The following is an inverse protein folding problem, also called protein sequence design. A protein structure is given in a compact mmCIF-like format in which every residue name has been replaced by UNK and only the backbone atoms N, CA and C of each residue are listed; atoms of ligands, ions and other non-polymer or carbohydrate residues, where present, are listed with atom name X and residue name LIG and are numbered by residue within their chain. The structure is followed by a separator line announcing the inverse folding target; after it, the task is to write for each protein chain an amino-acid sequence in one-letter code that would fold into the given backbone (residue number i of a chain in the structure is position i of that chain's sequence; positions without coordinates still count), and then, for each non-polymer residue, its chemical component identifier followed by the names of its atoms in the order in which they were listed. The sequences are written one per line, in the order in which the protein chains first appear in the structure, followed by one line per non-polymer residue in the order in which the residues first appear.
data_IF_053450633388
#
_entry.id   IF_053450633388
#
_cell.length_a   1.000
_cell.length_b   1.000
_cell.length_c   1.000
_cell.angle_alpha   90.00
_cell.angle_beta   90.00
_cell.angle_gamma   90.00
#
_symmetry.space_group_name_H-M   'P 1'
#
loop_
_entity.id
_entity.type
_entity.pdbx_description
1 polymer ?
#
# COMPACT_ATOMS: atom_id res chain seq x y z
N UNK A 1 11.24 -5.55 -17.08
CA UNK A 1 9.59 -4.89 -16.59
C UNK A 1 8.72 -5.29 -17.76
N UNK A 2 7.99 -6.28 -17.51
CA UNK A 2 6.81 -7.04 -18.44
C UNK A 2 5.82 -6.21 -19.51
N UNK A 3 5.66 -5.58 -18.85
CA UNK A 3 4.78 -4.50 -19.22
C UNK A 3 4.96 -3.46 -20.55
N UNK A 4 6.37 -3.04 -20.15
CA UNK A 4 6.75 -2.15 -21.31
C UNK A 4 6.53 -3.10 -23.03
N UNK A 5 6.81 -4.32 -23.20
CA UNK A 5 6.37 -5.01 -24.04
C UNK A 5 5.22 -4.96 -24.73
N UNK A 6 4.29 -4.06 -23.81
CA UNK A 6 3.08 -4.42 -24.67
C UNK A 6 2.56 -2.78 -25.05
N UNK A 7 3.12 -1.81 -25.21
CA UNK A 7 2.76 -0.61 -25.73
C UNK A 7 3.37 0.15 -27.09
N UNK A 8 3.46 -0.43 -28.19
CA UNK A 8 3.85 0.49 -29.06
C UNK A 8 3.21 2.23 -28.90
N UNK A 9 3.97 3.19 -29.36
CA UNK A 9 3.28 4.37 -29.41
C UNK A 9 3.39 5.47 -28.70
N UNK A 10 3.42 4.98 -27.20
CA UNK A 10 2.80 6.21 -25.82
C UNK A 10 4.17 6.31 -25.73
N UNK A 11 4.46 7.04 -24.81
CA UNK A 11 5.68 7.99 -24.05
C UNK A 11 5.11 7.04 -22.61
N UNK A 12 6.44 6.24 -22.24
CA UNK A 12 6.80 5.77 -21.06
C UNK A 12 6.40 6.47 -19.79
N UNK A 13 5.50 5.95 -19.28
CA UNK A 13 4.82 6.38 -17.72
C UNK A 13 5.19 5.75 -16.69
N UNK A 14 5.81 6.24 -15.92
CA UNK A 14 6.16 5.76 -14.77
C UNK A 14 5.03 4.70 -14.43
N UNK A 15 5.69 3.38 -14.20
CA UNK A 15 4.80 2.21 -13.39
C UNK A 15 5.33 1.84 -11.77
N UNK A 16 4.66 1.68 -11.11
CA UNK A 16 5.06 1.10 -9.81
C UNK A 16 3.84 0.31 -9.55
N UNK A 17 4.38 -0.68 -8.68
CA UNK A 17 3.37 -1.61 -7.87
C UNK A 17 4.10 -1.73 -6.34
N UNK A 18 2.49 -1.89 -5.49
CA UNK A 18 2.64 -1.60 -4.36
C UNK A 18 2.02 -3.24 -3.63
N UNK A 19 2.02 -3.53 -2.31
CA UNK A 19 1.41 -4.05 -1.43
C UNK A 19 0.07 -3.70 -1.19
N UNK A 20 -1.32 -4.44 -1.09
CA UNK A 20 -2.27 -4.91 -1.12
C UNK A 20 -2.52 -3.80 0.26
N UNK A 21 -2.47 -4.14 1.19
CA UNK A 21 -2.61 -3.70 2.57
C UNK A 21 -2.37 -2.70 2.58
N UNK A 22 -1.13 -2.26 1.88
CA UNK A 22 -0.43 -0.47 1.89
C UNK A 22 -1.10 0.12 1.30
N UNK A 23 -1.76 -0.45 -0.25
CA UNK A 23 -2.54 0.31 -0.52
C UNK A 23 -3.93 0.71 -0.23
N UNK A 24 -4.21 -0.05 0.48
CA UNK A 24 -6.00 -0.02 1.21
C UNK A 24 -5.94 0.71 2.50
N UNK A 25 -4.31 0.93 3.36
CA UNK A 25 -4.03 1.77 4.24
C UNK A 25 -4.23 3.62 3.62
N UNK A 26 -3.77 3.33 2.26
CA UNK A 26 -3.48 4.62 1.83
C UNK A 26 -4.69 5.04 1.27
N UNK A 27 -5.79 4.24 0.75
CA UNK A 27 -7.22 4.53 0.68
C UNK A 27 -7.72 4.99 2.15
N UNK A 28 -7.97 4.69 2.72
CA UNK A 28 -8.31 5.02 4.25
C UNK A 28 -8.15 6.10 5.01
N UNK A 29 -6.67 6.22 4.90
CA UNK A 29 -5.68 7.45 4.81
C UNK A 29 -6.46 9.05 4.24
N UNK A 30 -6.36 8.10 3.00
CA UNK A 30 -6.99 9.86 2.03
C UNK A 30 -8.53 9.77 1.93
N UNK A 31 -9.55 8.85 2.10
CA UNK A 31 -11.17 8.82 1.63
C UNK A 31 -11.47 7.98 3.00
N UNK A 32 -10.80 7.23 3.87
CA UNK A 32 -11.91 6.68 4.81
C UNK A 32 -12.42 7.33 5.92
N UNK A 33 -12.46 8.52 5.83
CA UNK A 33 -13.08 9.60 6.71
C UNK A 33 -12.37 9.39 7.98
N UNK A 34 -11.51 8.85 8.52
CA UNK A 34 -10.58 8.82 9.67
C UNK A 34 -10.36 10.11 10.85
N UNK A 35 -11.00 11.13 9.92
CA UNK A 35 -11.23 12.92 10.94
C UNK A 35 -9.32 13.13 11.03
N UNK A 36 -9.36 13.22 12.00
CA UNK A 36 -7.92 13.75 12.80
C UNK A 36 -7.14 12.63 13.01
N UNK A 37 -7.41 11.07 12.59
CA UNK A 37 -6.42 10.12 12.78
C UNK A 37 -5.73 10.30 11.81
N UNK A 38 -4.29 10.04 11.95
CA UNK A 38 -2.94 10.33 11.28
C UNK A 38 -2.03 8.65 11.67
N UNK A 39 -2.48 8.35 12.29
CA UNK A 39 -1.43 7.25 12.78
C UNK A 39 -2.08 5.85 13.32
N UNK A 40 -2.41 5.01 12.08
CA UNK A 40 -3.37 3.61 12.74
C UNK A 40 -3.07 2.66 11.89
N UNK A 41 -3.04 1.42 12.31
CA UNK A 41 -2.74 -0.16 11.79
C UNK A 41 -3.84 -0.06 10.97
N UNK A 42 -3.75 -0.61 9.71
CA UNK A 42 -4.98 -1.24 8.29
C UNK A 42 -4.30 -2.72 9.13
N UNK A 43 -5.61 -3.66 9.25
CA UNK A 43 -5.29 -4.87 9.01
C UNK A 43 -6.55 -5.85 8.21
N UNK A 44 -6.03 -6.38 7.67
CA UNK A 44 -7.02 -7.59 6.65
C UNK A 44 -7.04 -8.91 7.25
N UNK A 45 -8.22 -9.63 6.97
CA UNK A 45 -8.06 -11.02 7.20
C UNK A 45 -8.83 -11.97 6.27
N UNK A 46 -8.23 -11.99 5.08
CA UNK A 46 -9.36 -13.18 4.60
C UNK A 46 -8.08 -14.76 4.46
N UNK A 47 -7.76 -15.16 3.76
CA UNK A 47 -7.26 -16.14 2.87
C UNK A 47 -5.54 -16.28 4.04
N UNK A 48 -5.13 -15.08 4.11
CA UNK A 48 -4.19 -15.00 5.49
C UNK A 48 -4.60 -13.34 6.26
N UNK A 49 -3.80 -12.95 7.44
CA UNK A 49 -3.34 -11.59 7.56
C UNK A 49 -2.60 -10.91 7.35
N UNK A 50 -3.20 -9.78 6.52
CA UNK A 50 -2.36 -8.64 5.84
C UNK A 50 -2.16 -7.35 6.73
N UNK A 51 -1.59 -6.81 6.36
CA UNK A 51 -1.71 -5.31 7.18
C UNK A 51 -0.60 -4.07 6.89
N UNK A 52 -0.98 -2.74 7.41
CA UNK A 52 -0.44 -1.63 6.97
C UNK A 52 -0.23 -0.62 8.17
N UNK A 53 0.89 -0.46 8.29
CA UNK A 53 1.36 0.89 9.54
C UNK A 53 1.19 2.08 9.05
N UNK A 54 0.44 2.96 9.02
CA UNK A 54 0.67 4.44 8.96
C UNK A 54 1.01 5.54 10.41
N UNK A 55 1.71 5.89 10.51
CA UNK A 55 2.22 6.92 11.38
C UNK A 55 2.33 8.20 10.98
N UNK A 56 1.88 9.40 11.25
CA UNK A 56 1.47 10.88 11.58
C UNK A 56 1.25 11.23 9.86
N UNK A 57 0.94 10.04 9.22
CA UNK A 57 0.10 10.57 7.56
C UNK A 57 1.53 10.02 7.01
N UNK A 58 2.09 8.90 7.16
CA UNK A 58 3.05 8.79 6.47
C UNK A 58 3.51 7.05 6.47
N UNK A 59 3.22 6.61 5.23
CA UNK A 59 2.92 4.80 4.83
C UNK A 59 4.38 4.24 5.62
N UNK A 60 4.51 3.43 6.35
CA UNK A 60 5.84 3.02 6.61
C UNK A 60 5.94 1.25 6.32
N UNK A 61 6.62 1.42 5.05
CA UNK A 61 6.91 0.18 4.40
C UNK A 61 8.29 -0.56 4.85
N UNK A 62 8.84 0.07 5.47
CA UNK A 62 9.97 -1.13 6.79
C UNK A 62 10.99 -1.10 5.28
N UNK A 63 12.14 -1.52 6.05
CA UNK A 63 13.54 -1.47 5.29
C UNK A 63 13.20 -2.39 4.08
N UNK A 64 12.30 -3.56 3.73
CA UNK A 64 12.45 -4.67 3.06
C UNK A 64 10.26 -4.44 2.75
N UNK A 65 9.68 -3.65 2.73
CA UNK A 65 8.60 -3.92 1.92
C UNK A 65 7.55 -4.61 3.03
N UNK A 66 8.43 -5.28 4.28
CA UNK A 66 7.24 -5.94 5.11
C UNK A 66 6.92 -5.37 6.46
N UNK A 67 6.77 -3.69 6.85
CA UNK A 67 6.31 -3.44 7.77
C UNK A 67 5.00 -3.43 7.70
N UNK A 68 4.38 -4.25 8.82
CA UNK A 68 2.97 -4.23 8.92
C UNK A 68 2.46 -6.34 8.56
N UNK A 69 3.29 -6.39 7.90
CA UNK A 69 3.08 -7.80 8.08
C UNK A 69 3.24 -8.65 8.83
N UNK A 70 1.83 -9.04 9.41
CA UNK A 70 1.54 -9.94 10.86
C UNK A 70 0.76 -11.27 10.44
N UNK A 71 0.89 -11.71 9.48
CA UNK A 71 0.47 -12.80 8.70
C UNK A 71 1.67 -14.19 8.93
N UNK A 72 1.94 -14.58 9.58
CA UNK A 72 3.18 -15.93 9.59
C UNK A 72 2.31 -16.86 9.94
#
# INVERSE_FOLDING_TARGET
DALAALRPGQGVLPVASENEANLAALAELWFGGLGDVRSFLYLTGEIGVGGALVLGGELLRGAHGFAGEIGH
#
